data_IF_645439896804
#
_entry.id   IF_645439896804
#
_cell.length_a   1.000
_cell.length_b   1.000
_cell.length_c   1.000
_cell.angle_alpha   90.00
_cell.angle_beta   90.00
_cell.angle_gamma   90.00
#
_symmetry.space_group_name_H-M   'P 1'
#
loop_
_entity.id
_entity.type
_entity.pdbx_description
1 polymer ?
#
# COMPACT_ATOMS: atom_id res chain seq x y z
N UNK A 1 -6.98 8.47 13.66
CA UNK A 1 -7.95 6.98 13.12
C UNK A 1 -6.58 6.19 12.44
N UNK A 2 -6.86 4.95 12.00
CA UNK A 2 -5.83 4.33 11.60
C UNK A 2 -6.26 4.41 9.82
N UNK A 3 -5.14 4.52 8.85
CA UNK A 3 -5.49 4.56 7.74
C UNK A 3 -5.76 3.20 6.79
N UNK A 4 -7.42 3.62 6.62
CA UNK A 4 -7.83 1.98 6.14
C UNK A 4 -6.76 1.77 4.74
N UNK A 5 -6.69 0.77 4.90
CA UNK A 5 -6.24 0.08 3.41
C UNK A 5 -7.30 0.31 2.19
N UNK A 6 -7.41 0.89 1.02
CA UNK A 6 -8.40 0.60 -0.20
C UNK A 6 -8.19 -0.18 -1.13
N UNK A 7 -9.38 -1.52 -0.79
CA UNK A 7 -9.44 -2.78 -1.51
C UNK A 7 -10.34 -2.24 -2.92
N UNK A 8 -9.81 -2.48 -4.15
CA UNK A 8 -10.85 -2.38 -5.00
C UNK A 8 -11.39 -3.98 -5.28
N UNK A 9 -12.39 -4.30 -5.27
CA UNK A 9 -13.04 -5.37 -5.56
C UNK A 9 -14.20 -5.34 -6.46
N UNK A 10 -13.27 -6.19 -7.64
CA UNK A 10 -14.35 -6.20 -9.03
C UNK A 10 -14.83 -7.83 -8.98
N UNK A 11 -15.64 -7.90 -9.18
CA UNK A 11 -16.67 -9.18 -9.36
C UNK A 11 -18.03 -9.26 -9.88
N UNK A 12 -18.90 -9.88 -10.95
CA UNK A 12 -19.27 -9.59 -11.50
C UNK A 12 -20.97 -10.25 -10.70
N UNK A 13 -20.60 -10.89 -9.94
CA UNK A 13 -21.68 -12.11 -8.89
C UNK A 13 -21.90 -10.97 -7.65
N UNK A 14 -22.83 -10.30 -7.88
CA UNK A 14 -23.37 -9.17 -6.79
C UNK A 14 -23.73 -9.51 -5.78
N UNK A 15 -23.89 -11.21 -5.21
CA UNK A 15 -24.13 -11.34 -3.48
C UNK A 15 -22.78 -11.89 -2.94
N UNK A 16 -22.08 -12.65 -3.85
CA UNK A 16 -20.43 -12.43 -3.69
C UNK A 16 -19.80 -11.18 -3.05
N UNK A 17 -19.95 -10.14 -4.36
CA UNK A 17 -19.43 -9.40 -3.98
C UNK A 17 -19.95 -8.29 -2.58
N UNK A 18 -21.02 -8.01 -2.78
CA UNK A 18 -21.87 -7.53 -1.26
C UNK A 18 -21.43 -8.29 -0.10
N UNK A 19 -21.59 -9.65 0.41
CA UNK A 19 -21.34 -10.56 1.54
C UNK A 19 -19.53 -10.14 1.65
N UNK A 20 -18.50 -10.05 0.63
CA UNK A 20 -17.02 -10.15 0.83
C UNK A 20 -16.51 -9.01 1.23
N UNK A 21 -17.61 -7.55 0.55
CA UNK A 21 -16.82 -6.17 0.96
C UNK A 21 -17.70 -5.86 2.58
N UNK A 22 -18.90 -6.68 2.97
CA UNK A 22 -19.37 -6.54 4.23
C UNK A 22 -18.31 -6.83 5.07
N UNK A 23 -17.97 -8.15 4.80
CA UNK A 23 -16.66 -9.31 5.88
C UNK A 23 -15.63 -8.64 5.80
N UNK A 24 -15.33 -8.38 4.85
CA UNK A 24 -13.57 -7.05 4.78
C UNK A 24 -14.01 -5.91 5.38
N UNK A 25 -15.10 -4.62 5.45
CA UNK A 25 -15.16 -3.82 6.26
C UNK A 25 -15.15 -3.88 7.72
N UNK A 26 -16.10 -5.20 7.67
CA UNK A 26 -15.88 -5.62 9.65
C UNK A 26 -14.71 -6.35 10.25
N UNK A 27 -13.75 -6.51 9.13
CA UNK A 27 -12.15 -6.36 9.56
C UNK A 27 -11.52 -5.29 10.22
N UNK A 28 -12.31 -3.86 10.15
CA UNK A 28 -11.98 -2.71 10.59
C UNK A 28 -10.54 -2.16 9.94
N UNK A 29 -9.96 -3.01 9.33
CA UNK A 29 -8.60 -2.77 8.39
C UNK A 29 -8.82 -2.25 6.98
N UNK A 30 -9.85 -2.14 6.01
CA UNK A 30 -10.23 -2.13 5.06
C UNK A 30 -11.59 -1.32 4.88
N UNK A 31 -11.06 -0.23 3.57
CA UNK A 31 -11.99 0.57 2.93
C UNK A 31 -12.48 0.17 1.63
N UNK A 32 -13.80 -1.03 1.45
CA UNK A 32 -13.91 -1.16 0.09
C UNK A 32 -14.53 -0.34 -0.58
N UNK A 33 -14.15 -0.60 -1.94
CA UNK A 33 -14.55 -0.02 -3.17
C UNK A 33 -15.47 -1.15 -4.00
N UNK A 34 -16.58 -1.45 -4.70
CA UNK A 34 -16.74 -2.43 -5.16
C UNK A 34 -16.80 -1.84 -7.28
N UNK A 35 -16.87 -2.67 -8.05
CA UNK A 35 -17.20 -3.04 -9.40
C UNK A 35 -17.54 -3.95 -9.91
N UNK A 36 -18.87 -4.20 -10.36
CA UNK A 36 -19.46 -5.16 -10.86
C UNK A 36 -19.23 -5.72 -12.48
N UNK A 37 -17.98 -4.79 -13.24
CA UNK A 37 -17.54 -5.56 -14.46
C UNK A 37 -15.88 -4.77 -14.56
N UNK A 38 -15.53 -5.04 -15.54
CA UNK A 38 -14.47 -4.89 -15.89
C UNK A 38 -13.98 -3.24 -16.21
N UNK A 39 -14.80 -2.56 -17.02
CA UNK A 39 -14.73 -1.63 -17.39
C UNK A 39 -15.00 -0.40 -16.40
N UNK A 40 -15.77 -1.04 -15.32
CA UNK A 40 -15.99 0.35 -14.07
C UNK A 40 -14.48 0.08 -13.11
N UNK A 41 -14.39 -1.16 -13.27
CA UNK A 41 -12.92 -1.40 -12.74
C UNK A 41 -11.98 -0.13 -13.16
N UNK A 42 -11.66 -0.90 -14.17
CA UNK A 42 -10.76 0.22 -15.10
C UNK A 42 -11.24 1.86 -14.61
N UNK A 43 -12.15 2.00 -14.58
CA UNK A 43 -12.25 3.77 -14.43
C UNK A 43 -12.49 4.05 -13.01
N UNK A 44 -12.37 3.10 -11.89
CA UNK A 44 -12.36 3.38 -10.67
C UNK A 44 -10.50 3.50 -10.57
N UNK A 45 -9.47 2.87 -10.93
CA UNK A 45 -8.21 2.76 -10.77
C UNK A 45 -7.89 3.57 -11.39
N UNK A 46 -8.46 4.52 -12.84
CA UNK A 46 -7.79 5.75 -12.96
C UNK A 46 -8.15 7.14 -12.35
N UNK A 47 -9.14 7.10 -11.42
CA UNK A 47 -9.82 7.92 -10.61
C UNK A 47 -9.06 7.91 -9.43
N UNK A 48 -8.26 6.55 -8.63
CA UNK A 48 -8.43 6.47 -7.36
C UNK A 48 -7.06 5.50 -7.37
N UNK A 49 -6.42 5.38 -6.14
CA UNK A 49 -5.16 4.55 -5.69
C UNK A 49 -5.76 3.99 -4.75
N UNK A 50 -5.39 2.27 -4.89
CA UNK A 50 -5.83 1.47 -4.35
C UNK A 50 -4.67 0.46 -3.29
N UNK A 51 -5.03 -0.01 -2.29
CA UNK A 51 -3.36 -0.86 -1.93
C UNK A 51 -3.59 -2.34 -2.28
N UNK A 52 -5.02 -3.05 -2.93
CA UNK A 52 -4.99 -4.29 -2.91
C UNK A 52 -6.24 -3.97 -4.05
N UNK A 53 -6.07 -5.03 -5.00
CA UNK A 53 -7.37 -5.33 -5.86
C UNK A 53 -7.74 -7.09 -6.08
N UNK A 54 -9.06 -7.18 -5.96
CA UNK A 54 -9.43 -8.10 -5.86
C UNK A 54 -10.48 -8.66 -7.39
N UNK A 55 -9.70 -9.76 -8.12
CA UNK A 55 -10.31 -9.97 -9.11
C UNK A 55 -10.57 -10.84 -9.83
N UNK A 56 -12.24 -10.68 -9.78
CA UNK A 56 -12.99 -11.97 -10.83
C UNK A 56 -12.18 -12.21 -12.10
N UNK A 57 -11.96 -13.45 -12.87
CA UNK A 57 -11.23 -13.85 -13.97
C UNK A 57 -12.96 -13.83 -14.57
N UNK A 58 -13.75 -14.01 -14.43
CA UNK A 58 -14.93 -14.30 -15.55
C UNK A 58 -15.86 -13.52 -15.49
N UNK A 59 -15.00 -12.00 -15.68
CA UNK A 59 -16.11 -11.09 -15.84
C UNK A 59 -16.87 -10.99 -17.05
N UNK A 60 -18.04 -10.04 -17.31
CA UNK A 60 -19.09 -10.34 -18.49
C UNK A 60 -18.41 -9.88 -19.40
N UNK A 61 -17.75 -8.77 -19.57
CA UNK A 61 -17.22 -7.66 -20.46
C UNK A 61 -15.99 -7.79 -20.98
N UNK A 62 -15.37 -9.07 -20.06
CA UNK A 62 -13.64 -9.19 -20.87
C UNK A 62 -13.19 -10.00 -19.56
N UNK A 63 -12.25 -10.62 -19.88
CA UNK A 63 -11.43 -11.83 -19.19
C UNK A 63 -10.44 -11.11 -18.00
N UNK A 64 -10.53 -11.08 -16.74
CA UNK A 64 -9.93 -10.72 -15.58
C UNK A 64 -8.19 -10.74 -15.77
N UNK A 65 -7.82 -11.60 -16.89
CA UNK A 65 -6.38 -11.57 -16.73
C UNK A 65 -6.38 -10.24 -17.70
N UNK A 66 -7.08 -10.19 -18.88
CA UNK A 66 -6.95 -8.75 -19.58
C UNK A 66 -6.93 -7.54 -19.08
N UNK A 67 -7.72 -7.60 -18.14
CA UNK A 67 -7.97 -6.82 -17.39
C UNK A 67 -6.79 -6.10 -16.24
N UNK A 68 -6.48 -7.18 -15.79
CA UNK A 68 -4.85 -7.25 -14.98
C UNK A 68 -4.13 -6.57 -15.69
N UNK A 69 -3.86 -7.17 -17.35
CA UNK A 69 -2.70 -6.44 -17.67
C UNK A 69 -3.10 -5.08 -18.27
N UNK A 70 -4.23 -4.66 -18.55
CA UNK A 70 -4.54 -3.27 -18.91
C UNK A 70 -4.39 -2.40 -17.68
N UNK A 71 -4.80 -2.96 -16.55
CA UNK A 71 -4.54 -1.94 -15.27
C UNK A 71 -3.12 -2.11 -14.97
N UNK A 72 -2.10 -2.94 -15.33
CA UNK A 72 -0.64 -2.79 -15.45
C UNK A 72 -0.23 -1.84 -16.43
N UNK A 73 -0.69 -2.02 -17.20
CA UNK A 73 -0.21 -0.82 -18.46
C UNK A 73 -0.65 0.26 -18.04
N UNK A 74 -1.19 0.55 -17.56
CA UNK A 74 -1.80 2.33 -16.95
C UNK A 74 -1.58 2.64 -15.44
N UNK A 75 -0.32 1.94 -15.08
CA UNK A 75 0.56 2.05 -13.99
C UNK A 75 0.31 1.27 -12.78
N UNK A 76 -0.93 0.59 -12.58
CA UNK A 76 -1.60 -0.01 -11.52
C UNK A 76 0.20 -0.87 -10.82
N UNK A 77 0.34 -0.27 -9.64
CA UNK A 77 1.35 -1.53 -9.20
C UNK A 77 1.08 -2.25 -7.83
N UNK A 78 0.01 -2.00 -7.09
CA UNK A 78 -0.72 -2.21 -6.21
C UNK A 78 -0.50 -3.98 -6.14
N UNK A 79 -1.00 -4.87 -5.57
CA UNK A 79 -1.43 -5.86 -5.81
C UNK A 79 -2.83 -6.79 -6.11
N UNK A 80 -2.66 -7.40 -6.68
CA UNK A 80 -3.91 -8.11 -7.77
C UNK A 80 -3.95 -9.40 -7.28
N UNK A 81 -4.92 -9.76 -6.52
CA UNK A 81 -5.35 -11.16 -6.00
C UNK A 81 -6.61 -11.70 -7.01
N UNK A 82 -6.18 -12.47 -8.00
CA UNK A 82 -7.63 -12.95 -8.67
C UNK A 82 -8.14 -14.39 -7.97
N UNK A 83 -10.21 -14.47 -8.09
CA UNK A 83 -10.56 -14.95 -8.08
C UNK A 83 -10.77 -16.25 -9.45
N UNK A 84 -10.86 -17.02 -9.58
CA UNK A 84 -11.24 -17.50 -10.60
C UNK A 84 -11.93 -19.08 -10.22
N UNK A 85 -13.06 -19.59 -10.79
CA UNK A 85 -13.86 -20.75 -10.62
C UNK A 85 -12.55 -22.13 -10.95
N UNK A 86 -11.46 -21.85 -12.13
CA UNK A 86 -10.97 -23.03 -12.10
C UNK A 86 -9.44 -22.75 -11.33
N UNK A 87 -9.13 -24.38 -11.11
CA UNK A 87 -8.15 -24.79 -10.21
C UNK A 87 -7.14 -25.68 -11.32
N UNK A 88 -6.82 -25.57 -12.58
CA UNK A 88 -5.71 -25.77 -13.41
C UNK A 88 -4.57 -25.40 -13.34
N UNK A 89 -3.75 -25.90 -13.21
CA UNK A 89 -2.28 -25.34 -13.06
C UNK A 89 -1.95 -24.30 -14.47
N UNK A 90 -2.63 -24.78 -15.34
CA UNK A 90 -2.32 -24.05 -16.46
C UNK A 90 -3.06 -22.45 -16.75
N UNK A 91 -4.31 -22.01 -15.91
CA UNK A 91 -5.07 -21.28 -15.48
C UNK A 91 -4.13 -20.12 -14.44
N UNK A 92 -3.97 -21.12 -13.58
CA UNK A 92 -2.66 -19.94 -12.36
C UNK A 92 -1.40 -19.49 -12.88
N UNK A 93 -1.02 -20.23 -14.08
CA UNK A 93 0.64 -19.80 -14.98
C UNK A 93 -0.27 -18.76 -16.10
N UNK A 94 -1.05 -18.59 -16.75
CA UNK A 94 -1.99 -17.81 -17.17
C UNK A 94 -2.24 -16.53 -16.94
N UNK A 95 -2.39 -16.32 -15.46
CA UNK A 95 -3.16 -15.41 -14.71
C UNK A 95 -1.75 -14.76 -14.06
N UNK A 96 -0.58 -15.35 -14.02
CA UNK A 96 0.79 -14.56 -13.03
C UNK A 96 1.41 -14.08 -14.14
N UNK A 97 1.35 -14.81 -15.53
CA UNK A 97 2.12 -14.40 -16.63
C UNK A 97 1.12 -12.83 -16.79
N UNK A 98 -0.20 -13.07 -16.21
CA UNK A 98 -0.84 -11.20 -16.52
C UNK A 98 -0.50 -10.45 -15.66
N UNK A 99 0.66 -10.31 -14.46
CA UNK A 99 0.72 -9.59 -13.84
C UNK A 99 -0.16 -9.88 -12.24
N UNK A 100 -0.56 -10.75 -11.75
CA UNK A 100 -1.11 -11.25 -10.68
C UNK A 100 -0.05 -11.47 -9.68
N UNK A 101 -0.46 -11.26 -8.38
CA UNK A 101 0.57 -11.66 -7.26
C UNK A 101 0.15 -13.00 -6.74
N UNK A 102 -1.00 -12.99 -6.86
CA UNK A 102 -2.01 -14.04 -6.06
C UNK A 102 -3.17 -15.03 -6.88
N UNK A 103 -3.56 -15.96 -6.31
CA UNK A 103 -4.55 -16.97 -7.19
C UNK A 103 -5.79 -17.59 -6.04
N UNK A 104 -7.11 -17.43 -6.08
CA UNK A 104 -7.89 -18.00 -5.03
C UNK A 104 -9.00 -18.63 -5.98
N UNK A 105 -9.00 -20.01 -5.42
CA UNK A 105 -10.05 -20.60 -6.88
C UNK A 105 -11.46 -20.47 -5.64
N UNK A 106 -12.22 -20.39 -6.45
CA UNK A 106 -13.84 -20.22 -5.72
C UNK A 106 -14.19 -22.02 -5.71
N UNK A 107 -14.66 -22.43 -4.81
CA UNK A 107 -15.56 -21.93 -3.35
C UNK A 107 -14.33 -21.94 -2.45
N UNK A 108 -13.97 -21.01 -2.36
CA UNK A 108 -13.49 -20.43 -0.95
C UNK A 108 -13.60 -19.99 0.55
N UNK A 109 -12.73 -20.48 1.26
CA UNK A 109 -13.34 -19.90 3.05
C UNK A 109 -12.68 -18.39 2.79
N UNK A 110 -13.32 -17.32 3.76
CA UNK A 110 -13.07 -15.57 4.01
C UNK A 110 -11.87 -15.83 4.76
N UNK A 111 -11.91 -16.36 5.59
CA UNK A 111 -10.50 -16.48 6.65
C UNK A 111 -9.15 -17.36 5.64
N UNK A 112 -9.38 -17.66 4.40
CA UNK A 112 -8.07 -18.37 3.39
C UNK A 112 -7.91 -16.87 2.65
N UNK A 113 -8.98 -16.27 2.62
CA UNK A 113 -8.50 -15.20 1.40
C UNK A 113 -8.42 -14.05 2.17
N UNK A 114 -8.42 -13.82 3.24
CA UNK A 114 -8.30 -12.82 4.62
C UNK A 114 -6.40 -12.64 5.42
N UNK A 115 -6.06 -13.97 4.82
CA UNK A 115 -4.68 -14.23 5.62
C UNK A 115 -4.02 -13.78 4.03
N UNK A 116 -4.66 -14.73 2.75
CA UNK A 116 -3.35 -13.87 1.70
C UNK A 116 -3.75 -12.76 1.62
N UNK A 117 -4.67 -11.62 1.39
CA UNK A 117 -5.07 -10.62 1.17
C UNK A 117 -3.50 -9.26 2.35
N UNK A 118 -4.00 -10.00 3.47
CA UNK A 118 -2.42 -9.39 4.50
C UNK A 118 -1.10 -9.72 4.08
N UNK A 119 -1.11 -11.25 3.56
CA UNK A 119 0.32 -11.54 2.94
C UNK A 119 0.83 -10.74 1.55
N UNK A 120 -0.11 -10.51 0.56
CA UNK A 120 0.03 -9.71 -0.60
C UNK A 120 0.51 -7.89 -0.15
N UNK A 121 -0.58 -7.67 0.91
CA UNK A 121 -0.30 -6.37 1.30
C UNK A 121 1.16 -5.97 2.15
N UNK A 122 1.33 -6.86 3.34
CA UNK A 122 3.02 -6.81 3.70
C UNK A 122 3.61 -7.16 2.74
N UNK A 123 3.91 -7.81 1.66
CA UNK A 123 5.29 -8.03 1.05
C UNK A 123 5.00 -6.95 0.03
N UNK A 124 4.26 -6.05 -0.42
CA UNK A 124 3.68 -4.92 -1.39
C UNK A 124 4.38 -3.91 -0.13
N UNK A 125 4.22 -3.63 0.69
CA UNK A 125 4.43 -2.48 1.74
C UNK A 125 6.31 -2.54 1.83
N UNK A 126 6.83 -3.81 1.92
CA UNK A 126 7.90 -4.12 2.20
C UNK A 126 8.81 -3.91 0.15
N UNK A 127 8.17 -3.67 -0.73
CA UNK A 127 8.42 -4.14 -2.10
C UNK A 127 8.88 -2.25 -2.23
N UNK A 128 9.86 -2.40 -3.45
CA UNK A 128 10.39 -0.90 -3.41
C UNK A 128 9.14 0.20 -5.03
N UNK A 129 8.14 -1.08 -5.34
CA UNK A 129 7.33 -0.48 -5.89
C UNK A 129 5.73 0.19 -4.59
N UNK A 130 5.61 -0.07 -3.72
CA UNK A 130 5.20 0.55 -2.55
C UNK A 130 4.79 2.00 -2.62
N UNK A 131 2.96 2.84 -2.61
CA UNK A 131 2.77 3.76 -2.51
C UNK A 131 2.53 3.81 -1.13
N UNK A 132 3.16 4.94 -0.53
CA UNK A 132 2.43 5.06 1.15
C UNK A 132 1.44 6.49 1.13
N UNK A 133 0.16 6.94 1.85
CA UNK A 133 -0.53 8.24 2.47
C UNK A 133 0.32 9.00 3.43
N UNK A 134 0.95 9.71 3.53
CA UNK A 134 1.50 10.49 4.90
C UNK A 134 0.81 11.58 4.55
N UNK A 135 -0.71 11.67 5.50
CA UNK A 135 -1.32 12.84 5.55
C UNK A 135 -1.74 13.39 4.71
N UNK A 136 -1.47 14.31 4.17
CA UNK A 136 -1.99 14.70 2.85
C UNK A 136 -0.32 14.73 1.40
N UNK A 137 0.78 14.10 1.77
CA UNK A 137 1.55 13.44 0.77
C UNK A 137 1.15 11.86 0.45
N UNK A 138 1.51 11.78 -0.75
CA UNK A 138 1.39 10.80 -1.49
C UNK A 138 2.81 10.32 -1.53
N UNK A 139 3.92 9.64 -0.79
CA UNK A 139 5.21 9.11 -0.66
C UNK A 139 5.35 7.66 -1.61
N UNK A 140 6.43 8.05 -2.27
CA UNK A 140 6.80 7.31 -3.31
C UNK A 140 7.95 6.66 -3.61
N UNK A 141 8.59 5.80 -2.10
CA UNK A 141 10.32 5.48 -1.53
C UNK A 141 11.06 5.09 -2.77
N UNK A 142 11.04 4.73 -3.86
CA UNK A 142 11.59 3.85 -5.20
C UNK A 142 12.18 5.17 -6.11
N UNK A 143 11.05 6.51 -5.73
CA UNK A 143 11.86 7.25 -6.63
C UNK A 143 11.86 8.25 -5.81
N UNK A 144 12.50 8.06 -3.81
CA UNK A 144 12.86 9.06 -3.38
C UNK A 144 12.16 10.32 -3.19
N UNK A 145 10.64 10.04 -3.05
CA UNK A 145 9.49 11.20 -3.65
C UNK A 145 8.17 11.56 -3.01
N UNK A 146 7.96 12.81 -2.16
CA UNK A 146 6.53 13.19 -1.45
C UNK A 146 6.45 13.94 -2.77
N UNK A 147 4.74 13.59 -2.84
CA UNK A 147 3.88 14.82 -3.70
C UNK A 147 2.55 15.24 -2.47
N UNK A 148 2.85 16.49 -2.97
CA UNK A 148 1.70 17.11 -2.18
C UNK A 148 0.20 17.06 -3.08
N UNK A 149 -0.97 18.00 -2.45
CA UNK A 149 -2.17 17.86 -3.09
C UNK A 149 -2.69 18.58 -4.21
N UNK A 150 -1.40 19.57 -4.14
CA UNK A 150 -0.89 20.42 -5.37
C UNK A 150 -0.12 19.95 -6.56
N UNK A 151 0.29 18.83 -6.22
CA UNK A 151 1.49 18.10 -6.95
C UNK A 151 2.37 18.61 -7.41
N UNK A 152 3.29 19.45 -6.25
CA UNK A 152 4.43 20.05 -6.06
C UNK A 152 5.23 18.20 -5.44
N UNK A 153 6.44 18.47 -6.02
CA UNK A 153 7.33 17.23 -6.02
C UNK A 153 8.29 17.38 -4.99
N UNK A 154 8.59 17.11 -3.67
CA UNK A 154 9.51 17.30 -2.88
C UNK A 154 10.94 16.45 -2.95
N UNK A 155 11.97 16.54 -3.25
CA UNK A 155 12.68 15.19 -3.53
C UNK A 155 13.61 15.02 -1.94
N UNK A 156 13.31 13.87 -2.05
CA UNK A 156 14.45 13.11 -0.48
C UNK A 156 15.22 12.47 -0.92
N UNK A 157 16.29 13.05 -0.03
CA UNK A 157 17.42 11.87 0.11
C UNK A 157 17.39 10.68 0.78
N UNK A 158 18.39 9.42 0.12
CA UNK A 158 18.06 8.07 0.80
C UNK A 158 17.48 7.86 2.22
N UNK A 159 18.74 8.59 3.21
CA UNK A 159 18.72 8.56 4.84
C UNK A 159 16.54 9.18 5.23
N UNK A 160 16.69 9.95 4.29
CA UNK A 160 15.39 10.45 4.41
C UNK A 160 13.87 9.62 4.29
N UNK A 161 14.15 8.79 3.27
CA UNK A 161 13.02 8.25 2.51
C UNK A 161 13.07 6.95 3.79
N UNK A 162 14.74 6.29 3.72
CA UNK A 162 14.57 4.99 4.45
C UNK A 162 13.96 5.29 5.86
N UNK A 163 13.98 6.41 6.84
CA UNK A 163 13.44 7.32 7.98
C UNK A 163 12.17 6.95 7.40
N UNK A 164 11.19 7.82 6.93
CA UNK A 164 9.80 7.82 6.34
C UNK A 164 9.17 6.21 6.19
N UNK A 165 10.07 5.89 5.59
CA UNK A 165 9.75 4.24 4.94
C UNK A 165 9.63 3.26 6.44
N UNK A 166 10.38 3.29 7.50
CA UNK A 166 10.59 2.86 8.70
C UNK A 166 9.13 3.08 9.96
N UNK A 167 9.09 4.47 10.23
CA UNK A 167 8.37 4.96 10.37
C UNK A 167 6.95 4.22 10.02
N UNK A 168 6.40 5.12 8.77
CA UNK A 168 5.41 4.32 8.26
C UNK A 168 4.85 2.74 8.67
N UNK A 169 6.00 1.71 8.60
CA UNK A 169 5.71 0.80 8.70
C UNK A 169 5.42 0.25 10.10
N UNK A 170 5.72 1.39 11.37
CA UNK A 170 5.59 1.26 12.89
C UNK A 170 4.54 1.67 13.25
N UNK A 171 3.18 1.67 11.83
CA UNK A 171 1.76 2.03 12.11
C UNK A 171 1.47 3.02 13.41
N UNK A 172 2.34 3.94 13.19
CA UNK A 172 1.99 5.18 14.07
C UNK A 172 2.52 4.77 15.55
N UNK A 173 3.00 3.08 15.62
CA UNK A 173 4.48 2.88 17.40
C UNK A 173 5.14 3.96 17.30
N UNK A 174 5.66 4.88 18.69
CA UNK A 174 7.23 5.17 18.76
C UNK A 174 7.68 4.00 18.54
N UNK A 175 8.68 5.01 17.83
CA UNK A 175 10.39 4.23 17.24
C UNK A 175 11.28 4.50 18.04
N UNK A 176 11.79 3.92 19.04
CA UNK A 176 13.30 4.73 19.51
C UNK A 176 14.16 5.00 18.65
N UNK A 177 15.31 5.84 19.22
CA UNK A 177 16.10 6.45 18.65
C UNK A 177 17.44 5.57 18.27
N UNK A 178 17.51 4.59 18.78
CA UNK A 178 18.92 4.29 18.93
C UNK A 178 18.26 2.94 17.69
N UNK A 179 17.08 2.33 17.76
CA UNK A 179 16.33 1.54 16.67
C UNK A 179 16.23 2.03 15.68
N UNK A 180 15.66 3.05 15.39
CA UNK A 180 16.00 3.96 13.76
C UNK A 180 17.06 4.41 13.55
N UNK A 181 18.23 4.36 14.31
CA UNK A 181 19.76 4.56 13.85
C UNK A 181 20.04 3.54 12.82
N UNK A 182 20.23 2.74 13.59
CA UNK A 182 20.51 1.08 13.78
C UNK A 182 19.74 0.59 12.34
N UNK A 183 18.09 0.73 11.81
CA UNK A 183 17.93 0.41 11.00
C UNK A 183 18.08 1.42 9.45
N UNK A 184 18.43 2.46 9.88
CA UNK A 184 18.69 2.90 8.64
C UNK A 184 20.08 3.31 8.39
N UNK A 185 21.28 3.01 9.29
CA UNK A 185 22.53 3.20 9.06
C UNK A 185 23.44 1.76 9.40
N UNK A 186 22.58 1.08 10.01
CA UNK A 186 23.14 0.02 10.00
C UNK A 186 24.00 0.06 11.37
N UNK A 187 25.43 -1.17 11.38
CA UNK A 187 26.14 -1.26 12.80
C UNK A 187 27.56 -0.04 12.02
N UNK A 188 27.03 1.21 11.40
CA UNK A 188 28.24 2.48 11.73
C UNK A 188 28.73 2.92 12.98
N UNK A 189 29.67 2.78 14.13
CA UNK A 189 29.89 3.26 15.35
C UNK A 189 30.08 4.50 14.85
N UNK A 190 30.56 5.00 13.64
CA UNK A 190 30.85 6.67 13.87
C UNK A 190 29.21 7.61 13.60
N UNK A 191 28.32 6.98 13.48
CA UNK A 191 26.79 7.68 13.44
C UNK A 191 26.46 7.83 14.65
N UNK A 192 26.83 9.07 15.01
CA UNK A 192 25.66 9.06 16.58
C UNK A 192 24.14 9.70 16.28
N UNK A 193 23.23 9.79 17.76
CA UNK A 193 22.01 10.25 17.16
C UNK A 193 21.55 11.48 16.82
N UNK A 194 23.10 12.61 17.20
CA UNK A 194 22.92 13.80 16.69
C UNK A 194 22.92 13.75 15.23
N UNK A 195 23.20 12.86 14.17
CA UNK A 195 23.21 12.83 12.90
C UNK A 195 21.79 11.98 12.79
N UNK A 196 21.22 11.27 13.23
CA UNK A 196 19.76 11.00 13.13
C UNK A 196 18.68 12.74 13.24
N UNK A 197 19.10 13.37 14.39
CA UNK A 197 18.44 14.55 14.73
C UNK A 197 18.63 15.63 13.54
N UNK A 198 19.61 15.92 12.95
CA UNK A 198 19.96 16.85 11.78
C UNK A 198 19.08 16.01 10.47
N UNK A 199 18.72 14.77 10.56
CA UNK A 199 17.74 13.98 9.36
C UNK A 199 16.28 14.41 9.50
N UNK A 200 16.09 13.97 10.68
CA UNK A 200 14.80 14.31 11.69
C UNK A 200 14.29 16.33 11.20
N UNK A 201 15.23 16.77 11.59
CA UNK A 201 15.23 18.47 11.39
C UNK A 201 15.27 18.89 10.01
N UNK A 202 15.74 18.32 9.25
CA UNK A 202 15.58 18.39 7.86
C UNK A 202 14.59 17.76 6.97
N UNK A 203 13.92 16.89 7.32
CA UNK A 203 12.97 16.17 6.86
C UNK A 203 11.30 17.08 7.65
N UNK A 204 11.35 17.68 8.85
CA UNK A 204 10.43 18.79 9.29
C UNK A 204 10.42 20.16 8.02
N UNK A 205 11.27 20.20 7.92
CA UNK A 205 11.66 21.47 6.66
C UNK A 205 10.87 21.38 5.34
N UNK A 206 10.85 19.80 5.31
CA UNK A 206 9.94 19.36 3.70
C UNK A 206 8.47 19.24 4.16
N UNK A 207 8.22 18.82 5.57
CA UNK A 207 6.84 17.94 5.55
C UNK A 207 6.10 19.23 6.20
N UNK A 208 6.64 19.14 7.36
CA UNK A 208 5.76 20.16 8.09
C UNK A 208 5.47 21.69 7.59
N UNK A 209 4.37 22.24 8.06
CA UNK A 209 3.79 23.76 8.13
C UNK A 209 4.77 24.32 8.89
N UNK A 210 4.96 24.39 10.07
CA UNK A 210 6.33 24.60 10.79
C UNK A 210 6.66 23.46 12.03
N UNK A 211 8.14 23.30 11.22
CA UNK A 211 9.23 22.59 11.93
C UNK A 211 9.45 22.31 13.01
N UNK A 212 9.01 23.85 14.25
CA UNK A 212 9.25 23.49 15.14
C UNK A 212 7.93 23.09 16.32
N UNK A 213 6.91 23.28 15.73
CA UNK A 213 5.40 22.16 15.67
C UNK A 213 4.93 21.52 14.76
N UNK A 214 5.63 20.50 14.83
CA UNK A 214 6.02 19.09 14.36
C UNK A 214 4.57 18.16 14.20
N UNK A 215 3.63 18.20 13.43
CA UNK A 215 2.34 17.81 13.80
C UNK A 215 2.77 16.03 12.95
N UNK A 216 2.98 15.86 12.17
CA UNK A 216 3.04 14.79 10.54
C UNK A 216 4.56 13.72 11.90
N UNK A 217 5.65 14.49 11.48
CA UNK A 217 6.69 13.86 12.78
C UNK A 217 7.13 14.28 13.73
N UNK A 218 6.69 13.28 15.14
CA UNK A 218 6.75 13.93 16.11
C UNK A 218 7.85 13.39 16.76
N UNK A 219 7.73 13.80 17.86
CA UNK A 219 9.00 13.66 18.76
C UNK A 219 8.14 12.95 20.17
N UNK A 220 8.60 12.06 20.32
CA UNK A 220 8.27 11.43 21.83
C UNK A 220 8.97 10.64 22.64
N UNK A 221 8.84 10.44 23.84
CA UNK A 221 9.72 9.81 25.04
C UNK A 221 10.26 8.86 24.27
N UNK A 222 11.64 9.31 24.23
CA UNK A 222 12.45 7.91 23.66
C UNK A 222 12.69 8.17 22.52
N UNK A 223 12.16 8.65 21.32
CA UNK A 223 12.04 8.05 20.17
C UNK A 223 10.63 9.29 19.10
N UNK A 224 10.43 9.06 18.06
CA UNK A 224 9.98 9.28 16.98
C UNK A 224 8.85 8.50 16.47
N UNK A 225 7.67 9.35 16.01
CA UNK A 225 6.51 8.66 15.80
C UNK A 225 6.59 9.32 14.46
N UNK A 226 6.01 8.63 13.28
CA UNK A 226 4.60 9.09 12.18
C UNK A 226 3.70 9.36 12.15
N UNK A 227 2.92 10.26 11.99
CA UNK A 227 1.03 10.38 12.46
C UNK A 227 0.36 10.36 10.65
N UNK A 228 0.20 9.23 10.59
CA UNK A 228 -0.42 9.09 9.01
C UNK A 228 -1.51 9.22 8.52
#
# INVERSE_FOLDING_TARGET
MANLKKILLVDDDADLREALAEQLVLTEDFDVFEAGDGHEGIDKVKAGVFDLVILDVGLPDMDGRELCKKMRKQGVKCPVLMLTANDSDADTILGLDAGANDYVTKPFKFPVLLARIRAQLRTHEQSEDAIFQLGHYTFKPAMKLLIDERDRKIRLTEKETNILKYLYRAAEGVVARDVLLHEVWGYNAGVTTHTLETHIYRLRQKIEPDPSNARLLVTESGGYRLVA
#
